data_IF_795978781270
#
_entry.id   IF_795978781270
#
_cell.length_a   1.000
_cell.length_b   1.000
_cell.length_c   1.000
_cell.angle_alpha   90.00
_cell.angle_beta   90.00
_cell.angle_gamma   90.00
#
_symmetry.space_group_name_H-M   'P 1'
#
loop_
_entity.id
_entity.type
_entity.pdbx_description
1 polymer ?
#
# COMPACT_ATOMS: atom_id res chain seq x y z
N UNK A 1 30.37 -5.33 -53.24
CA UNK A 1 30.97 -4.93 -51.65
C UNK A 1 30.45 -5.48 -50.59
N UNK A 2 31.12 -5.35 -49.63
CA UNK A 2 31.00 -6.25 -48.28
C UNK A 2 30.25 -5.38 -47.02
N UNK A 3 29.42 -5.72 -46.64
CA UNK A 3 28.27 -5.21 -45.71
C UNK A 3 29.10 -4.93 -44.26
N UNK A 4 28.65 -4.61 -43.71
CA UNK A 4 29.64 -3.78 -42.33
C UNK A 4 28.68 -3.72 -41.72
N UNK A 5 28.15 -4.32 -40.39
CA UNK A 5 27.50 -4.50 -39.28
C UNK A 5 27.13 -3.35 -38.39
N UNK A 6 26.14 -2.92 -38.21
CA UNK A 6 25.93 -1.53 -37.32
C UNK A 6 26.58 -1.17 -36.21
N UNK A 7 26.81 -2.10 -35.40
CA UNK A 7 27.75 -2.33 -33.96
C UNK A 7 29.49 -1.32 -34.60
N UNK A 8 29.48 -1.85 -35.27
CA UNK A 8 30.93 -1.26 -35.64
C UNK A 8 30.92 0.18 -36.32
N UNK A 9 30.08 0.86 -36.10
CA UNK A 9 30.00 2.22 -37.19
C UNK A 9 30.16 3.26 -36.33
N UNK A 10 30.76 3.41 -34.88
CA UNK A 10 31.42 4.73 -33.95
C UNK A 10 32.46 4.04 -33.54
N UNK A 11 33.48 4.65 -34.35
CA UNK A 11 34.91 5.32 -33.80
C UNK A 11 35.12 6.41 -34.30
N UNK A 12 35.32 7.60 -34.47
CA UNK A 12 36.04 8.71 -34.42
C UNK A 12 35.33 9.96 -35.09
N UNK A 13 34.90 10.66 -34.87
CA UNK A 13 35.03 11.92 -34.77
C UNK A 13 35.03 13.07 -33.78
N UNK A 14 35.68 13.33 -33.01
CA UNK A 14 35.63 14.59 -31.96
C UNK A 14 36.05 16.23 -33.23
N UNK A 15 35.04 16.84 -33.00
CA UNK A 15 34.64 18.44 -33.18
C UNK A 15 34.16 19.42 -32.79
N UNK A 16 34.98 20.53 -31.38
CA UNK A 16 33.63 21.37 -30.96
C UNK A 16 32.73 22.16 -31.56
N UNK A 17 31.69 22.58 -30.99
CA UNK A 17 30.94 23.75 -30.88
C UNK A 17 30.03 23.86 -29.66
N UNK A 18 30.14 25.18 -29.27
CA UNK A 18 29.89 25.80 -28.26
C UNK A 18 28.32 26.01 -27.44
N UNK A 19 27.88 25.82 -26.31
CA UNK A 19 27.05 26.91 -26.17
C UNK A 19 25.88 26.57 -26.15
N UNK A 20 24.70 26.07 -25.50
CA UNK A 20 23.30 26.77 -24.91
C UNK A 20 22.90 26.17 -23.70
N UNK A 21 22.92 26.86 -22.69
CA UNK A 21 22.59 26.70 -21.44
C UNK A 21 20.59 26.98 -21.63
N UNK A 22 20.10 25.19 -21.72
CA UNK A 22 18.63 24.96 -21.65
C UNK A 22 18.21 24.64 -20.16
N UNK A 23 17.71 25.32 -19.46
CA UNK A 23 17.29 24.92 -18.23
C UNK A 23 15.79 24.30 -18.03
N UNK A 24 16.02 22.74 -18.66
CA UNK A 24 14.74 22.07 -18.52
C UNK A 24 14.28 21.92 -16.82
N UNK A 25 12.80 21.63 -16.89
CA UNK A 25 12.43 21.52 -15.23
C UNK A 25 12.07 20.12 -14.87
N UNK A 26 13.08 19.57 -13.99
CA UNK A 26 13.45 18.38 -13.50
C UNK A 26 11.72 17.65 -13.72
N UNK A 27 12.09 16.80 -14.16
CA UNK A 27 10.21 15.92 -14.35
C UNK A 27 10.57 14.97 -13.64
N UNK A 28 9.51 15.51 -12.15
CA UNK A 28 9.43 14.26 -11.08
C UNK A 28 9.34 12.96 -11.67
N UNK A 29 10.30 11.97 -11.82
CA UNK A 29 10.09 10.69 -11.82
C UNK A 29 9.71 9.90 -10.84
N UNK A 30 8.04 9.53 -11.07
CA UNK A 30 7.42 8.70 -10.11
C UNK A 30 8.21 6.99 -10.93
N UNK A 31 8.75 6.59 -10.10
CA UNK A 31 9.73 5.32 -9.57
C UNK A 31 7.66 4.38 -9.59
N UNK A 32 7.20 4.18 -10.57
CA UNK A 32 6.27 2.69 -10.79
C UNK A 32 6.85 1.76 -10.31
N UNK A 33 6.64 1.58 -9.05
CA UNK A 33 6.55 0.17 -8.76
C UNK A 33 5.97 -0.87 -9.79
N UNK A 34 6.33 -1.81 -10.54
CA UNK A 34 5.05 -2.27 -11.39
C UNK A 34 4.25 -3.53 -10.45
N UNK A 35 4.00 -3.71 -9.42
CA UNK A 35 3.17 -4.03 -8.71
C UNK A 35 2.16 -3.25 -7.88
N UNK A 36 0.69 -3.34 -8.34
CA UNK A 36 -0.19 -2.99 -7.87
C UNK A 36 -0.68 -1.46 -8.21
N UNK A 37 -1.06 -0.88 -9.06
CA UNK A 37 -1.59 0.15 -9.64
C UNK A 37 -2.62 1.60 -8.50
N UNK A 38 -2.08 1.40 -7.26
CA UNK A 38 -3.02 2.73 -6.15
C UNK A 38 -2.80 4.13 -7.19
N UNK A 39 -3.98 4.55 -6.94
CA UNK A 39 -4.06 5.64 -7.52
C UNK A 39 -4.09 7.09 -5.69
N UNK A 40 -3.39 7.76 -5.99
CA UNK A 40 -3.17 9.20 -5.84
C UNK A 40 -3.59 10.32 -5.95
N UNK A 41 -4.64 11.08 -5.51
CA UNK A 41 -5.31 12.31 -5.63
C UNK A 41 -4.31 12.94 -6.23
N UNK A 42 -4.98 14.44 -6.74
CA UNK A 42 -4.32 15.54 -7.16
C UNK A 42 -3.25 16.28 -6.17
N UNK A 43 -4.82 16.23 -5.21
CA UNK A 43 -4.24 16.85 -3.74
C UNK A 43 -3.49 16.09 -2.35
N UNK A 44 -3.15 14.77 -3.32
CA UNK A 44 -2.86 14.12 -2.05
C UNK A 44 -1.99 14.20 -0.91
N UNK A 45 -1.56 13.96 0.43
CA UNK A 45 -0.67 14.49 0.91
C UNK A 45 0.02 13.09 1.54
N UNK A 46 0.81 13.16 1.28
CA UNK A 46 2.28 11.90 1.53
C UNK A 46 3.15 12.57 3.00
N UNK A 47 3.59 11.42 3.73
CA UNK A 47 4.42 12.15 4.87
C UNK A 47 5.11 11.06 5.21
N UNK A 48 6.50 11.14 5.42
CA UNK A 48 7.21 10.20 6.39
C UNK A 48 7.58 10.67 7.19
N UNK A 49 7.45 10.20 8.89
CA UNK A 49 7.77 10.27 10.12
C UNK A 49 9.08 9.35 10.46
N UNK A 50 9.60 9.99 11.38
CA UNK A 50 10.42 9.17 12.37
C UNK A 50 9.87 9.44 13.97
N UNK A 51 9.46 7.92 14.78
CA UNK A 51 8.82 8.30 15.50
C UNK A 51 9.52 7.91 16.38
N UNK A 52 9.21 8.02 17.86
CA UNK A 52 9.80 7.27 18.76
C UNK A 52 10.87 7.98 19.58
N UNK A 53 11.80 8.82 18.61
CA UNK A 53 13.07 9.08 19.78
C UNK A 53 12.66 10.92 19.72
N UNK A 54 12.76 11.53 21.39
CA UNK A 54 12.69 12.88 21.50
C UNK A 54 13.76 13.93 20.99
N UNK A 55 14.69 13.86 20.37
CA UNK A 55 15.36 14.72 19.62
C UNK A 55 15.63 14.30 18.59
N UNK A 56 15.45 14.93 16.76
CA UNK A 56 15.33 14.70 15.62
C UNK A 56 16.90 14.68 15.30
N UNK A 57 17.74 15.40 15.96
CA UNK A 57 19.38 15.65 15.73
C UNK A 57 19.63 14.06 16.26
N UNK A 58 19.44 13.43 16.64
CA UNK A 58 20.26 12.24 17.74
C UNK A 58 19.69 11.39 16.45
N UNK A 59 18.86 11.51 15.62
CA UNK A 59 18.55 10.06 14.75
C UNK A 59 19.75 9.50 13.80
N UNK A 60 20.61 10.73 13.30
CA UNK A 60 21.94 9.74 12.49
C UNK A 60 22.25 8.99 13.36
N UNK A 61 22.84 10.00 14.66
CA UNK A 61 23.53 9.06 15.45
C UNK A 61 23.13 7.70 16.17
N UNK A 62 22.09 7.52 16.22
CA UNK A 62 21.28 6.22 16.65
C UNK A 62 20.77 5.41 16.08
N UNK A 63 20.70 5.63 14.41
CA UNK A 63 20.31 4.63 13.20
C UNK A 63 20.99 4.50 12.38
N UNK A 64 21.33 2.91 11.76
CA UNK A 64 21.40 2.62 10.93
C UNK A 64 20.53 2.35 9.68
N UNK A 65 21.30 2.04 8.46
CA UNK A 65 20.83 1.06 7.43
C UNK A 65 20.28 -0.29 7.63
N UNK A 66 19.85 -1.27 7.65
CA UNK A 66 20.00 -2.32 7.30
C UNK A 66 19.50 -2.98 6.47
N UNK A 67 20.07 -4.26 5.91
CA UNK A 67 19.57 -5.19 4.74
C UNK A 67 18.21 -6.28 5.25
N UNK A 68 17.12 -6.41 4.90
CA UNK A 68 16.28 -7.15 5.19
C UNK A 68 16.09 -8.46 4.23
N UNK A 69 16.72 -9.36 5.07
CA UNK A 69 16.27 -10.90 4.23
C UNK A 69 14.98 -11.48 4.24
N UNK A 70 14.18 -11.13 2.89
CA UNK A 70 13.27 -11.17 2.52
C UNK A 70 13.14 -12.41 1.37
N UNK A 71 12.90 -13.35 1.47
CA UNK A 71 12.32 -14.01 0.33
C UNK A 71 11.66 -13.06 -0.83
N UNK A 72 10.75 -12.44 -0.81
CA UNK A 72 10.15 -11.22 -1.41
C UNK A 72 11.15 -10.84 -2.37
N UNK A 73 12.45 -10.60 -2.42
CA UNK A 73 13.56 -10.07 -3.42
C UNK A 73 13.99 -10.83 -4.20
N UNK A 74 14.61 -12.43 -3.18
CA UNK A 74 15.10 -13.60 -3.94
C UNK A 74 14.57 -14.25 -5.36
N UNK A 75 13.23 -13.70 -5.43
CA UNK A 75 12.58 -14.25 -6.70
C UNK A 75 12.88 -12.68 -7.91
N UNK A 76 13.30 -11.75 -7.54
CA UNK A 76 13.50 -10.68 -8.72
C UNK A 76 13.72 -10.27 -9.02
N UNK A 77 15.37 -10.66 -8.65
CA UNK A 77 16.79 -10.02 -9.33
C UNK A 77 18.08 -10.63 -8.78
N UNK A 78 18.57 -11.57 -9.55
CA UNK A 78 19.72 -12.02 -9.50
C UNK A 78 21.61 -10.98 -9.45
N UNK A 79 20.53 -9.28 -9.57
CA UNK A 79 21.03 -8.60 -9.64
C UNK A 79 21.06 -7.14 -8.78
N UNK A 80 19.79 -7.13 -8.39
CA UNK A 80 19.67 -5.88 -7.36
C UNK A 80 20.13 -6.11 -5.86
N UNK A 81 20.33 -5.41 -5.30
CA UNK A 81 20.92 -5.53 -3.43
C UNK A 81 19.05 -5.86 -2.85
N UNK A 82 19.41 -6.12 -1.60
CA UNK A 82 17.95 -6.23 -0.90
C UNK A 82 17.69 -4.80 -0.47
N UNK A 83 16.59 -4.07 -0.26
CA UNK A 83 16.62 -3.01 -0.15
C UNK A 83 16.72 -2.86 2.04
N UNK A 84 16.72 -2.01 2.50
CA UNK A 84 17.23 -1.65 3.99
C UNK A 84 16.30 -1.16 4.32
N UNK A 85 16.36 -1.43 5.88
CA UNK A 85 14.96 -0.88 6.62
C UNK A 85 15.86 0.06 7.69
N UNK A 86 15.01 1.36 8.91
CA UNK A 86 15.45 1.73 9.44
C UNK A 86 15.71 0.51 10.64
N UNK A 87 16.81 0.66 11.33
CA UNK A 87 16.68 -0.05 12.62
C UNK A 87 17.91 0.98 13.76
N UNK A 88 17.60 0.69 15.24
CA UNK A 88 18.39 1.29 15.73
C UNK A 88 19.64 1.06 16.50
N UNK A 89 20.49 1.71 16.72
CA UNK A 89 21.73 0.75 16.85
C UNK A 89 22.32 -0.27 18.20
N UNK A 90 21.68 1.07 19.70
CA UNK A 90 21.60 -0.07 20.38
C UNK A 90 20.57 0.98 20.94
N UNK A 91 19.89 0.14 22.24
CA UNK A 91 18.52 1.08 22.88
C UNK A 91 19.23 1.92 23.77
N UNK A 92 18.76 3.55 23.26
CA UNK A 92 18.80 4.77 23.86
C UNK A 92 19.34 5.16 25.33
N UNK A 93 19.82 6.09 25.77
CA UNK A 93 18.90 5.99 27.18
C UNK A 93 17.69 6.83 26.89
N UNK A 94 17.02 6.64 28.55
CA UNK A 94 15.89 6.58 28.64
C UNK A 94 15.62 8.07 27.95
N UNK A 95 16.08 9.05 28.00
CA UNK A 95 15.80 10.04 27.46
C UNK A 95 15.45 9.85 26.31
N UNK A 96 16.34 9.17 25.34
CA UNK A 96 16.17 9.65 24.19
C UNK A 96 14.69 9.38 23.28
N UNK A 97 13.94 8.69 23.92
CA UNK A 97 12.75 8.33 23.65
C UNK A 97 11.75 9.26 23.88
N UNK A 98 10.45 9.43 23.21
CA UNK A 98 9.57 10.13 23.28
C UNK A 98 8.36 9.48 24.14
N UNK A 99 8.54 10.31 25.52
CA UNK A 99 7.26 10.10 26.08
C UNK A 99 5.72 9.51 25.54
N UNK A 100 5.34 10.75 24.70
CA UNK A 100 4.07 9.97 24.45
C UNK A 100 3.99 10.07 22.61
N UNK A 101 4.71 9.50 22.30
CA UNK A 101 5.16 9.33 20.66
C UNK A 101 3.61 9.70 19.36
N UNK A 102 2.52 8.96 20.03
CA UNK A 102 0.87 8.83 19.43
C UNK A 102 0.92 10.10 19.23
N UNK A 103 1.35 11.03 20.49
CA UNK A 103 0.92 12.73 20.51
C UNK A 103 1.34 13.46 19.08
N UNK A 104 2.52 13.76 19.21
CA UNK A 104 3.80 14.14 18.18
C UNK A 104 2.66 13.29 16.94
N UNK A 105 2.43 11.90 16.24
CA UNK A 105 1.83 11.84 15.56
C UNK A 105 0.44 12.80 15.22
N UNK A 106 -0.52 12.69 16.04
CA UNK A 106 -1.75 13.21 15.77
C UNK A 106 -1.69 14.53 15.94
N UNK A 107 -0.78 15.15 16.59
CA UNK A 107 -0.76 17.19 16.06
C UNK A 107 -0.02 17.05 14.45
N UNK A 108 0.85 16.34 14.52
CA UNK A 108 1.64 16.40 12.94
C UNK A 108 0.26 16.01 12.07
N UNK A 109 0.02 15.15 12.15
CA UNK A 109 -1.16 14.75 11.14
C UNK A 109 -2.56 15.97 11.21
N UNK A 110 -2.55 16.52 12.05
CA UNK A 110 -4.08 17.09 11.96
C UNK A 110 -3.66 17.56 10.65
N UNK A 111 -3.05 18.75 9.99
CA UNK A 111 -3.72 19.73 9.18
C UNK A 111 -4.12 18.56 8.28
N UNK A 112 -2.78 17.54 8.07
CA UNK A 112 -2.94 16.69 6.51
C UNK A 112 -4.36 15.93 6.50
N UNK A 113 -4.77 15.85 7.74
CA UNK A 113 -5.94 14.85 7.56
C UNK A 113 -7.12 15.58 7.43
N UNK A 114 -7.24 16.76 8.10
CA UNK A 114 -8.27 17.44 7.96
C UNK A 114 -8.77 18.31 6.49
N UNK A 115 -7.72 19.04 6.04
CA UNK A 115 -7.70 19.27 4.49
C UNK A 115 -7.94 17.72 3.97
N UNK A 116 -7.10 16.96 3.34
CA UNK A 116 -7.13 15.36 2.84
C UNK A 116 -9.16 15.19 3.17
N UNK A 117 -9.25 15.28 3.99
CA UNK A 117 -10.91 14.65 4.75
C UNK A 117 -12.05 15.81 3.38
N UNK A 118 -11.74 17.11 3.51
CA UNK A 118 -12.36 18.15 3.19
C UNK A 118 -12.33 17.78 1.46
N UNK A 119 -11.07 17.67 0.63
CA UNK A 119 -11.49 17.55 -0.36
C UNK A 119 -12.24 16.12 -0.71
N UNK A 120 -11.80 15.18 0.53
CA UNK A 120 -12.84 13.76 0.17
C UNK A 120 -14.14 14.18 -0.15
N UNK A 121 -14.85 15.16 0.88
CA UNK A 121 -16.47 15.61 0.91
C UNK A 121 -16.54 16.24 -0.26
N UNK A 122 -15.60 16.94 -0.71
CA UNK A 122 -16.12 18.32 -1.85
C UNK A 122 -16.32 16.45 -2.83
N UNK A 123 -15.08 15.89 -3.10
CA UNK A 123 -15.63 14.86 -4.24
C UNK A 123 -16.76 14.22 -3.99
N UNK A 124 -17.56 13.87 -2.78
CA UNK A 124 -18.84 13.16 -2.44
C UNK A 124 -19.84 14.06 -2.78
N UNK A 125 -20.02 15.31 -2.42
CA UNK A 125 -21.17 16.16 -3.17
C UNK A 125 -20.98 16.45 -4.58
N UNK A 126 -19.82 16.23 -5.72
CA UNK A 126 -19.87 16.21 -6.82
C UNK A 126 -20.25 14.91 -7.57
N UNK A 127 -20.53 13.81 -7.12
CA UNK A 127 -20.43 12.74 -7.15
C UNK A 127 -21.94 11.98 -7.85
N UNK A 128 -22.30 12.21 -9.18
CA UNK A 128 -23.85 11.69 -9.11
C UNK A 128 -23.93 10.16 -9.60
N UNK A 129 -22.81 9.15 -9.81
CA UNK A 129 -23.04 7.86 -10.21
C UNK A 129 -22.39 7.16 -8.97
N UNK A 130 -23.37 7.08 -7.75
CA UNK A 130 -22.83 5.59 -7.39
C UNK A 130 -22.23 6.10 -5.50
N UNK A 131 -21.63 5.02 -4.93
CA UNK A 131 -21.12 5.33 -3.56
C UNK A 131 -19.59 5.42 -3.58
N UNK A 132 -19.19 7.04 -2.80
CA UNK A 132 -17.88 6.85 -2.62
C UNK A 132 -17.66 6.39 -1.44
N UNK A 133 -17.02 5.97 -0.88
CA UNK A 133 -16.74 5.55 0.70
C UNK A 133 -15.43 5.93 1.13
N UNK A 134 -15.27 6.69 2.14
CA UNK A 134 -14.09 7.27 2.84
C UNK A 134 -13.67 5.84 3.80
N UNK A 135 -12.06 5.80 4.06
CA UNK A 135 -12.03 4.98 5.21
C UNK A 135 -10.56 5.34 5.83
N UNK A 136 -10.30 5.78 6.72
CA UNK A 136 -9.20 5.86 7.59
C UNK A 136 -8.74 4.39 7.97
N UNK A 137 -7.36 4.10 7.60
CA UNK A 137 -6.81 2.96 7.84
C UNK A 137 -5.25 2.59 8.33
N UNK A 138 -5.08 2.23 9.54
CA UNK A 138 -3.44 1.87 10.29
C UNK A 138 -3.28 0.61 9.20
N UNK A 139 -2.21 0.71 8.83
CA UNK A 139 -1.59 -0.92 8.49
C UNK A 139 -0.13 -1.06 9.25
N UNK A 140 0.24 -1.96 9.63
CA UNK A 140 1.25 -2.74 10.06
C UNK A 140 2.40 -3.14 8.79
N UNK A 141 3.86 -3.23 9.14
CA UNK A 141 4.67 -3.45 8.08
C UNK A 141 5.90 -2.91 8.57
N UNK A 142 6.72 -3.33 7.57
CA UNK A 142 8.01 -2.23 7.30
C UNK A 142 8.22 -1.37 6.16
N UNK A 143 9.12 -0.12 6.09
CA UNK A 143 9.37 0.79 5.68
C UNK A 143 10.43 0.27 4.88
N UNK A 144 11.03 0.12 3.89
CA UNK A 144 11.93 -0.28 2.65
C UNK A 144 12.52 0.71 2.41
N UNK A 145 13.91 1.30 2.54
CA UNK A 145 14.37 1.95 1.77
C UNK A 145 15.21 1.64 0.17
N UNK A 146 14.45 1.95 -0.60
CA UNK A 146 15.18 1.85 -1.88
C UNK A 146 16.20 2.76 -2.38
N UNK A 147 17.50 2.49 -3.05
CA UNK A 147 18.86 2.95 -3.61
C UNK A 147 18.00 4.43 -4.53
N UNK A 148 19.04 4.83 -5.23
CA UNK A 148 18.00 6.00 -6.07
C UNK A 148 19.59 6.20 -7.01
N UNK A 149 19.11 6.93 -8.25
CA UNK A 149 20.29 6.97 -9.13
C UNK A 149 21.80 7.14 -8.75
N UNK A 150 21.91 7.98 -7.72
CA UNK A 150 22.82 8.71 -6.89
C UNK A 150 23.40 8.33 -5.81
N UNK A 151 22.68 6.77 -5.15
CA UNK A 151 23.19 6.38 -3.92
C UNK A 151 22.68 4.93 -4.12
N UNK A 152 24.03 3.96 -3.61
CA UNK A 152 24.00 2.64 -3.70
C UNK A 152 23.19 2.20 -2.80
N UNK A 153 22.08 0.78 -2.88
CA UNK A 153 22.21 0.12 -1.65
C UNK A 153 23.29 -0.09 -0.46
N UNK A 154 24.55 -0.84 -1.56
CA UNK A 154 25.74 -1.05 -1.03
C UNK A 154 26.40 0.00 -0.45
N UNK A 155 26.27 1.21 -0.85
CA UNK A 155 27.26 2.18 -0.35
C UNK A 155 26.35 2.84 1.16
N UNK A 156 25.36 2.41 1.40
CA UNK A 156 24.37 2.80 2.47
C UNK A 156 24.07 1.69 3.85
N UNK A 157 24.73 0.66 3.24
CA UNK A 157 24.50 -0.86 3.82
C UNK A 157 25.20 -0.33 5.58
N UNK A 158 24.52 -0.19 6.74
CA UNK A 158 25.47 -0.61 7.88
C UNK A 158 25.74 1.22 8.37
N UNK A 159 25.45 2.33 7.33
CA UNK A 159 25.52 3.19 7.56
C UNK A 159 24.47 3.91 8.20
N UNK A 160 24.88 4.84 8.54
CA UNK A 160 24.07 6.32 9.51
C UNK A 160 24.19 7.27 8.36
N UNK A 161 23.09 7.92 8.18
CA UNK A 161 22.47 8.69 6.90
C UNK A 161 21.56 10.03 7.60
N UNK A 162 22.30 11.03 7.30
CA UNK A 162 21.86 12.65 7.51
C UNK A 162 20.43 12.38 7.12
N UNK A 163 19.51 13.22 8.49
CA UNK A 163 17.88 13.35 7.93
C UNK A 163 17.79 13.59 7.07
N UNK A 164 17.83 14.43 6.30
CA UNK A 164 17.79 15.00 4.64
C UNK A 164 18.19 14.27 3.82
N UNK A 165 19.15 13.28 3.69
CA UNK A 165 19.58 12.70 2.99
C UNK A 165 18.83 11.32 2.58
N UNK A 166 18.08 10.59 3.67
CA UNK A 166 17.15 9.64 3.98
C UNK A 166 15.78 10.16 3.44
N UNK A 167 15.32 11.36 3.44
CA UNK A 167 14.02 11.85 2.96
C UNK A 167 14.52 11.41 1.40
N UNK A 168 15.46 12.28 0.67
CA UNK A 168 15.74 11.92 -0.65
C UNK A 168 15.38 10.56 -1.08
N UNK A 169 15.63 9.46 -0.14
CA UNK A 169 15.71 7.86 -0.60
C UNK A 169 13.72 7.51 -1.30
N UNK A 170 14.39 6.82 -1.81
CA UNK A 170 12.76 6.06 -2.72
C UNK A 170 12.33 5.07 -1.18
N UNK A 171 11.08 4.62 -0.96
CA UNK A 171 10.47 4.37 -0.03
C UNK A 171 9.56 3.42 -0.29
N UNK A 172 8.96 2.41 -0.07
CA UNK A 172 8.37 0.82 -0.15
C UNK A 172 7.93 1.23 1.27
N UNK A 173 6.45 0.64 1.43
CA UNK A 173 5.52 0.11 2.83
C UNK A 173 5.85 -1.23 2.40
N UNK A 174 5.76 -2.51 3.19
CA UNK A 174 5.79 -3.84 3.61
C UNK A 174 5.04 -3.96 4.00
N UNK A 175 3.89 -4.95 4.12
CA UNK A 175 2.72 -5.00 4.48
C UNK A 175 2.25 -6.49 5.10
N UNK A 176 3.61 -7.52 4.52
CA UNK A 176 3.64 -8.68 5.09
C UNK A 176 4.48 -8.78 6.82
N UNK A 177 3.47 -9.02 7.42
CA UNK A 177 4.07 -9.37 8.79
C UNK A 177 4.41 -10.92 9.37
N UNK A 178 5.66 -11.29 10.35
CA UNK A 178 6.17 -12.73 10.83
C UNK A 178 4.67 -13.28 11.32
N UNK A 179 4.73 -14.44 11.13
CA UNK A 179 3.26 -15.19 11.64
C UNK A 179 3.23 -14.97 13.52
N UNK A 180 3.93 -15.21 13.74
CA UNK A 180 4.72 -14.78 15.20
C UNK A 180 4.11 -13.55 15.73
N UNK A 181 3.92 -12.62 14.86
CA UNK A 181 3.39 -11.24 15.17
C UNK A 181 2.04 -11.63 14.71
N UNK A 182 1.20 -12.17 14.25
CA UNK A 182 -0.22 -12.98 13.88
C UNK A 182 -0.46 -13.25 15.14
N UNK A 183 0.08 -14.64 15.76
CA UNK A 183 -0.18 -15.30 16.69
C UNK A 183 -0.33 -13.74 18.04
N UNK A 184 0.62 -13.40 18.12
CA UNK A 184 0.52 -12.68 19.55
C UNK A 184 -0.67 -11.27 19.31
N UNK A 185 -1.08 -10.73 18.19
CA UNK A 185 -2.28 -10.23 18.04
C UNK A 185 -3.56 -10.91 18.47
N UNK A 186 -3.19 -12.34 17.93
CA UNK A 186 -4.55 -13.01 18.23
C UNK A 186 -5.14 -13.22 19.55
N UNK A 187 -3.64 -13.78 20.06
CA UNK A 187 -3.27 -14.06 21.82
C UNK A 187 -3.85 -12.58 22.91
N UNK A 188 -2.78 -11.70 22.49
CA UNK A 188 -2.33 -10.58 23.49
C UNK A 188 -3.85 -9.42 22.68
N UNK A 189 -3.67 -8.99 21.88
CA UNK A 189 -4.29 -7.42 21.54
C UNK A 189 -5.81 -7.86 21.50
N UNK A 190 -6.29 -8.96 20.75
CA UNK A 190 -7.73 -8.82 20.78
C UNK A 190 -8.53 -8.89 21.64
N UNK A 191 -8.28 -9.35 22.86
CA UNK A 191 -8.63 -9.76 24.02
C UNK A 191 -7.94 -8.68 25.11
N UNK A 192 -7.36 -7.46 25.00
CA UNK A 192 -6.68 -6.59 25.59
C UNK A 192 -7.78 -5.57 25.30
N UNK A 193 -8.17 -5.36 24.21
CA UNK A 193 -8.64 -4.11 23.19
C UNK A 193 -10.76 -4.77 23.38
N UNK A 194 -10.77 -5.83 23.38
CA UNK A 194 -12.07 -6.16 23.68
C UNK A 194 -12.58 -6.44 22.69
N UNK A 195 -12.00 -6.62 21.56
CA UNK A 195 -12.49 -6.86 20.17
C UNK A 195 -13.12 -8.07 19.99
N UNK A 196 -14.59 -8.30 19.22
CA UNK A 196 -15.52 -8.81 18.95
C UNK A 196 -15.39 -9.81 17.57
N UNK A 197 -15.06 -11.39 17.78
CA UNK A 197 -15.49 -12.11 16.45
C UNK A 197 -16.39 -11.00 16.00
N UNK A 198 -16.55 -10.83 14.40
CA UNK A 198 -17.67 -10.26 13.46
C UNK A 198 -17.90 -11.18 12.17
N UNK A 199 -16.84 -11.73 11.28
CA UNK A 199 -16.86 -12.80 10.33
C UNK A 199 -15.74 -13.24 9.87
N UNK A 200 -15.38 -14.69 9.09
CA UNK A 200 -14.28 -15.03 8.65
C UNK A 200 -14.65 -15.07 7.18
N UNK A 201 -13.99 -14.57 5.87
CA UNK A 201 -14.35 -14.14 4.56
C UNK A 201 -12.99 -14.91 3.50
N UNK A 202 -13.54 -15.21 2.80
CA UNK A 202 -12.86 -15.68 1.72
C UNK A 202 -13.47 -15.23 0.28
N UNK A 203 -12.16 -14.66 -0.42
CA UNK A 203 -12.59 -13.92 -1.45
C UNK A 203 -11.49 -14.06 -2.58
N UNK A 204 -12.13 -13.80 -3.63
CA UNK A 204 -11.13 -13.40 -4.96
C UNK A 204 -11.36 -12.30 -5.29
N UNK A 205 -10.26 -11.39 -5.03
CA UNK A 205 -10.51 -10.25 -6.04
C UNK A 205 -9.51 -10.02 -7.47
N UNK A 206 -10.07 -9.96 -8.36
CA UNK A 206 -9.69 -10.41 -9.71
C UNK A 206 -9.65 -9.31 -10.26
N UNK A 207 -8.40 -8.66 -10.49
CA UNK A 207 -8.13 -7.33 -10.94
C UNK A 207 -8.24 -7.28 -12.71
N UNK A 208 -9.25 -6.52 -13.13
CA UNK A 208 -9.25 -6.41 -14.66
C UNK A 208 -9.31 -5.16 -15.41
N UNK A 209 -8.62 -5.23 -16.93
CA UNK A 209 -7.77 -4.19 -17.37
C UNK A 209 -9.14 -3.71 -18.17
N UNK A 210 -9.48 -2.82 -18.58
CA UNK A 210 -10.04 -2.16 -19.54
C UNK A 210 -8.98 -1.26 -20.72
N UNK A 211 -9.43 -2.05 -21.93
CA UNK A 211 -8.89 -1.42 -22.75
C UNK A 211 -9.16 0.03 -23.36
N UNK A 212 -10.04 0.43 -23.26
CA UNK A 212 -10.88 1.36 -23.33
C UNK A 212 -10.38 2.41 -22.38
N UNK A 213 -10.05 1.95 -21.44
CA UNK A 213 -9.80 2.93 -19.89
C UNK A 213 -8.30 2.40 -19.50
N UNK A 214 -7.24 2.35 -20.31
CA UNK A 214 -6.08 1.61 -19.62
C UNK A 214 -5.39 2.63 -18.26
N UNK A 215 -5.88 3.18 -17.69
CA UNK A 215 -5.47 4.03 -16.69
C UNK A 215 -5.83 3.69 -15.26
N UNK A 216 -7.49 2.72 -15.48
CA UNK A 216 -8.31 2.68 -14.80
C UNK A 216 -8.50 0.96 -14.69
N UNK A 217 -8.08 0.28 -13.58
CA UNK A 217 -8.50 -0.99 -13.27
C UNK A 217 -9.31 -1.26 -12.31
N UNK A 218 -10.59 -2.00 -13.21
CA UNK A 218 -11.79 -2.52 -12.18
C UNK A 218 -11.59 -3.65 -10.88
N UNK A 219 -11.61 -3.51 -10.19
CA UNK A 219 -11.71 -4.88 -9.08
C UNK A 219 -12.71 -5.95 -8.55
N UNK A 220 -13.30 -6.76 -9.18
CA UNK A 220 -14.00 -7.68 -8.93
C UNK A 220 -13.48 -8.79 -7.70
N UNK A 221 -14.83 -8.27 -7.16
CA UNK A 221 -14.74 -9.12 -6.10
C UNK A 221 -15.57 -10.27 -6.03
N UNK A 222 -14.60 -11.41 -5.86
CA UNK A 222 -15.35 -12.97 -5.80
C UNK A 222 -15.77 -13.67 -5.05
N UNK A 223 -16.59 -14.85 -4.65
CA UNK A 223 -17.01 -15.53 -3.74
C UNK A 223 -16.87 -16.98 -4.75
N UNK A 224 -16.81 -17.94 -3.54
CA UNK A 224 -16.99 -19.34 -4.23
C UNK A 224 -18.61 -19.67 -3.94
N UNK A 225 -19.28 -20.13 -5.15
CA UNK A 225 -20.47 -20.36 -5.04
C UNK A 225 -20.76 -21.62 -4.62
N UNK A 226 -21.82 -22.04 -3.20
CA UNK A 226 -21.90 -23.24 -2.36
C UNK A 226 -22.74 -24.22 -3.87
N UNK A 227 -21.95 -25.25 -3.47
CA UNK A 227 -22.71 -26.26 -4.73
C UNK A 227 -21.90 -26.66 -6.09
N UNK A 228 -21.28 -25.68 -6.82
CA UNK A 228 -20.71 -25.59 -7.94
C UNK A 228 -19.36 -25.01 -7.95
N UNK A 229 -18.70 -25.10 -7.41
CA UNK A 229 -17.08 -24.61 -6.61
C UNK A 229 -16.89 -23.86 -7.95
N UNK A 230 -18.07 -22.86 -8.52
CA UNK A 230 -17.59 -21.61 -9.21
C UNK A 230 -17.31 -20.31 -8.70
N UNK A 231 -17.04 -19.72 -9.24
CA UNK A 231 -16.43 -18.13 -8.63
C UNK A 231 -17.76 -17.59 -9.04
N UNK A 232 -18.69 -16.90 -8.07
CA UNK A 232 -19.00 -15.94 -8.43
C UNK A 232 -19.24 -14.20 -8.02
N UNK A 233 -19.59 -13.32 -8.61
CA UNK A 233 -19.11 -12.23 -8.30
C UNK A 233 -20.10 -11.37 -7.59
N UNK A 234 -19.13 -11.19 -6.40
CA UNK A 234 -20.00 -10.42 -5.05
C UNK A 234 -19.73 -8.46 -5.17
N UNK A 235 -19.09 -8.47 -5.92
CA UNK A 235 -18.81 -7.26 -5.76
C UNK A 235 -18.19 -6.37 -7.13
N UNK A 236 -18.48 -5.54 -7.79
CA UNK A 236 -17.59 -4.46 -8.56
C UNK A 236 -16.81 -3.52 -7.57
N UNK A 237 -16.18 -2.90 -8.31
CA UNK A 237 -15.08 -1.37 -7.28
C UNK A 237 -14.04 -0.73 -8.14
N UNK A 238 -13.83 0.06 -8.32
CA UNK A 238 -12.25 0.53 -8.86
C UNK A 238 -10.95 0.64 -7.83
N UNK A 239 -9.95 1.38 -8.36
CA UNK A 239 -8.49 1.14 -7.31
C UNK A 239 -9.45 2.40 -6.40
N UNK A 240 -8.72 1.57 -5.38
CA UNK A 240 -8.72 2.76 -4.08
C UNK A 240 -7.88 3.96 -4.72
N UNK A 241 -8.10 5.44 -4.04
CA UNK A 241 -7.10 6.54 -4.64
C UNK A 241 -7.20 7.24 -3.08
N UNK A 242 -6.13 7.43 -2.98
CA UNK A 242 -5.33 7.65 -1.67
C UNK A 242 -5.30 9.28 -1.60
N UNK A 243 -6.16 9.66 -0.62
CA UNK A 243 -6.20 10.93 -0.18
C UNK A 243 -5.00 11.17 0.87
N UNK A 244 -4.26 10.83 1.90
CA UNK A 244 -3.18 10.94 2.54
C UNK A 244 -2.76 9.56 3.11
N UNK A 245 -1.35 9.80 3.02
CA UNK A 245 -0.75 8.84 3.22
C UNK A 245 0.34 8.74 3.97
N UNK A 246 0.34 8.63 5.66
CA UNK A 246 2.09 8.83 6.70
C UNK A 246 2.25 7.67 7.02
N UNK A 247 3.69 7.35 6.36
CA UNK A 247 4.38 6.37 6.67
C UNK A 247 5.46 6.67 7.69
N UNK A 248 5.40 5.43 9.42
CA UNK A 248 6.20 6.25 10.21
C UNK A 248 7.05 5.01 10.87
N UNK A 249 8.31 5.45 10.21
CA UNK A 249 9.61 4.59 10.85
C UNK A 249 9.61 4.81 12.58
N UNK A 250 9.37 3.45 13.22
CA UNK A 250 8.61 3.24 14.27
C UNK A 250 9.95 2.57 15.20
N UNK A 251 10.85 3.84 15.87
CA UNK A 251 11.84 3.83 16.42
C UNK A 251 11.82 3.01 18.07
N UNK A 252 12.03 2.09 18.24
CA UNK A 252 12.47 0.88 19.25
C UNK A 252 10.99 0.26 19.17
N UNK A 253 10.44 -0.21 17.69
CA UNK A 253 9.42 -0.98 17.53
C UNK A 253 9.71 -1.97 16.72
N UNK A 254 9.36 -3.33 16.65
CA UNK A 254 9.30 -4.07 15.90
C UNK A 254 9.08 -3.91 13.75
N UNK A 255 7.64 -3.31 14.17
CA UNK A 255 7.21 -2.91 13.23
C UNK A 255 6.89 -1.12 13.01
N UNK A 256 7.11 -0.98 11.66
CA UNK A 256 6.57 0.70 11.11
C UNK A 256 4.64 0.55 10.75
N UNK A 257 4.14 1.96 10.72
CA UNK A 257 3.05 1.95 10.62
C UNK A 257 3.04 2.97 9.18
N UNK A 258 1.88 2.73 8.81
CA UNK A 258 1.16 3.35 7.75
C UNK A 258 0.05 3.93 8.09
N UNK A 259 -0.57 5.23 8.13
CA UNK A 259 -1.16 5.33 8.29
C UNK A 259 -2.21 6.41 7.28
N UNK A 260 -3.46 5.94 6.43
CA UNK A 260 -3.99 6.30 4.96
C UNK A 260 -5.62 6.64 5.21
N UNK A 261 -5.73 7.90 4.62
CA UNK A 261 -6.73 7.64 4.10
C UNK A 261 -7.01 7.70 2.64
N UNK A 262 -7.74 6.81 2.23
CA UNK A 262 -8.22 6.60 0.50
C UNK A 262 -9.93 6.56 0.56
N UNK A 263 -10.20 6.80 -0.45
CA UNK A 263 -11.94 6.76 -1.09
C UNK A 263 -11.94 5.16 -1.87
N UNK A 264 -13.08 4.61 -1.85
CA UNK A 264 -12.91 3.58 -2.89
C UNK A 264 -14.63 3.70 -3.52
N UNK A 265 -14.72 3.83 -4.85
CA UNK A 265 -15.90 4.07 -5.34
C UNK A 265 -16.25 2.14 -5.51
N UNK A 266 -17.55 2.04 -4.71
CA UNK A 266 -17.99 1.02 -4.47
C UNK A 266 -19.18 0.59 -5.81
N UNK A 267 -19.66 1.59 -6.90
CA UNK A 267 -20.57 1.72 -8.00
C UNK A 267 -19.74 2.11 -9.07
N UNK A 268 -19.65 1.55 -10.37
CA UNK A 268 -19.34 1.96 -11.51
C UNK A 268 -20.50 1.83 -12.52
N UNK A 269 -20.30 3.04 -13.19
CA UNK A 269 -21.41 3.06 -14.39
C UNK A 269 -20.56 1.99 -15.03
N UNK A 270 -21.37 1.00 -15.31
CA UNK A 270 -21.66 -0.09 -16.29
C UNK A 270 -22.70 -0.76 -16.48
N UNK A 271 -23.02 -0.77 -17.98
CA UNK A 271 -24.13 -1.34 -18.52
C UNK A 271 -24.26 -3.04 -18.55
N UNK A 272 -25.43 -3.40 -18.49
CA UNK A 272 -26.03 -4.49 -18.32
C UNK A 272 -25.23 -5.76 -19.10
N UNK A 273 -24.99 -5.46 -20.48
CA UNK A 273 -23.67 -5.72 -21.32
C UNK A 273 -22.67 -6.21 -20.79
N UNK A 274 -22.02 -5.22 -20.37
CA UNK A 274 -20.75 -5.17 -19.86
C UNK A 274 -20.62 -6.08 -18.36
N UNK A 275 -21.35 -6.27 -17.57
CA UNK A 275 -22.12 -6.57 -16.51
C UNK A 275 -21.64 -8.28 -16.58
N UNK A 276 -22.66 -8.81 -17.87
CA UNK A 276 -22.61 -9.97 -18.21
C UNK A 276 -21.80 -10.36 -18.79
N UNK A 277 -20.67 -9.93 -19.19
CA UNK A 277 -19.49 -10.14 -19.96
C UNK A 277 -18.16 -10.30 -19.45
N UNK A 278 -18.80 -9.83 -18.04
CA UNK A 278 -17.44 -9.30 -16.63
C UNK A 278 -17.93 -10.96 -15.82
N UNK A 279 -19.46 -11.30 -15.95
CA UNK A 279 -19.85 -12.29 -15.04
C UNK A 279 -19.66 -13.45 -15.85
N UNK A 280 -19.52 -13.81 -17.03
CA UNK A 280 -19.60 -15.02 -17.93
C UNK A 280 -17.74 -15.15 -17.69
N UNK A 281 -16.80 -14.14 -17.85
CA UNK A 281 -15.32 -14.33 -17.75
C UNK A 281 -15.24 -14.63 -16.36
N UNK A 282 -16.04 -14.42 -15.24
CA UNK A 282 -15.68 -14.45 -13.66
C UNK A 282 -16.19 -16.11 -13.62
N UNK A 283 -16.93 -16.67 -14.17
CA UNK A 283 -17.68 -18.19 -13.63
C UNK A 283 -17.18 -19.08 -14.90
N UNK A 284 -16.15 -18.72 -16.01
CA UNK A 284 -15.31 -19.60 -16.43
C UNK A 284 -14.27 -19.85 -16.21
N UNK A 285 -13.89 -19.19 -14.83
CA UNK A 285 -12.54 -19.44 -14.10
C UNK A 285 -12.63 -20.59 -13.79
N UNK A 286 -11.49 -21.72 -13.33
CA UNK A 286 -11.80 -22.95 -12.71
C UNK A 286 -10.68 -23.06 -11.15
N UNK A 287 -11.17 -23.10 -10.43
CA UNK A 287 -10.83 -23.22 -9.10
C UNK A 287 -9.05 -24.26 -9.02
N UNK A 288 -8.31 -23.84 -8.55
CA UNK A 288 -6.94 -24.74 -8.75
C UNK A 288 -6.44 -24.49 -7.59
N UNK A 289 -5.92 -25.31 -6.47
CA UNK A 289 -4.97 -24.78 -5.66
C UNK A 289 -3.87 -24.83 -5.62
N UNK A 290 -2.99 -25.50 -6.83
CA UNK A 290 -2.31 -25.69 -7.15
C UNK A 290 -1.57 -24.47 -8.47
N UNK A 291 -2.02 -23.51 -8.72
CA UNK A 291 -1.60 -22.46 -9.08
C UNK A 291 -1.60 -21.38 -8.58
N UNK A 292 -0.58 -20.06 -8.78
CA UNK A 292 -0.46 -19.33 -8.14
C UNK A 292 -1.87 -18.50 -8.44
N UNK A 293 -2.54 -17.76 -7.26
CA UNK A 293 -3.23 -17.50 -7.07
C UNK A 293 -4.38 -18.10 -6.92
N UNK A 294 -4.27 -19.19 -6.50
CA UNK A 294 -6.03 -19.74 -6.50
C UNK A 294 -6.79 -20.29 -7.53
N UNK A 295 -6.12 -19.59 -8.76
CA UNK A 295 -7.50 -19.53 -9.88
C UNK A 295 -6.64 -19.69 -11.32
N UNK A 296 -6.89 -20.37 -12.41
CA UNK A 296 -7.25 -20.57 -13.74
C UNK A 296 -7.85 -20.39 -14.46
N UNK A 297 -7.88 -20.00 -15.43
CA UNK A 297 -8.70 -19.73 -17.21
C UNK A 297 -8.72 -20.62 -18.07
N UNK A 298 -9.40 -21.31 -18.83
CA UNK A 298 -9.46 -21.93 -19.75
C UNK A 298 -8.46 -20.53 -21.19
N UNK A 299 -8.42 -21.76 -22.00
CA UNK A 299 -7.64 -20.50 -23.00
C UNK A 299 -8.47 -19.80 -24.15
N UNK A 300 -7.91 -18.40 -23.45
CA UNK A 300 -9.04 -17.62 -24.63
C UNK A 300 -10.10 -16.85 -23.09
N UNK A 301 -10.50 -17.65 -22.40
CA UNK A 301 -11.44 -17.16 -21.47
C UNK A 301 -11.28 -16.49 -20.60
N UNK A 302 -9.76 -15.65 -20.07
CA UNK A 302 -9.59 -14.76 -19.20
C UNK A 302 -9.71 -13.35 -19.60
N UNK A 303 -10.34 -13.06 -20.84
CA UNK A 303 -10.77 -11.96 -21.70
C UNK A 303 -12.15 -12.22 -22.06
N UNK A 304 -12.84 -11.09 -21.91
CA UNK A 304 -14.15 -10.99 -22.32
C UNK A 304 -14.17 -9.73 -24.04
N UNK A 305 -14.73 -10.24 -25.00
CA UNK A 305 -14.12 -9.66 -26.17
C UNK A 305 -12.83 -9.06 -26.40
N UNK A 306 -12.57 -8.36 -26.85
CA UNK A 306 -11.52 -7.10 -27.30
C UNK A 306 -10.84 -6.48 -25.90
N UNK A 307 -11.82 -6.48 -25.02
CA UNK A 307 -11.97 -4.89 -24.46
C UNK A 307 -11.28 -5.60 -22.85
N UNK A 308 -11.88 -6.54 -22.05
CA UNK A 308 -11.51 -6.43 -20.84
C UNK A 308 -10.87 -7.95 -20.64
N UNK A 309 -10.01 -7.63 -20.03
CA UNK A 309 -8.88 -9.05 -19.36
C UNK A 309 -8.51 -8.92 -18.20
N UNK A 310 -8.19 -10.04 -17.52
CA UNK A 310 -7.73 -10.21 -16.23
C UNK A 310 -6.29 -10.07 -16.04
N UNK A 311 -5.98 -8.86 -15.21
CA UNK A 311 -4.28 -8.75 -15.61
C UNK A 311 -3.75 -8.76 -13.71
N UNK A 312 -4.49 -9.72 -12.89
CA UNK A 312 -4.30 -10.33 -11.69
C UNK A 312 -5.45 -10.71 -10.61
N UNK A 313 -4.85 -11.77 -9.69
CA UNK A 313 -5.83 -12.42 -9.21
C UNK A 313 -5.36 -12.05 -7.50
N UNK A 314 -6.00 -11.96 -7.07
CA UNK A 314 -5.41 -11.70 -5.22
C UNK A 314 -6.67 -13.05 -4.68
N UNK A 315 -6.52 -14.14 -3.88
CA UNK A 315 -6.91 -14.62 -2.98
C UNK A 315 -7.01 -13.89 -1.59
N UNK A 316 -7.86 -13.94 -0.84
CA UNK A 316 -7.86 -13.18 0.31
C UNK A 316 -8.51 -14.53 1.83
N UNK A 317 -7.94 -14.52 2.30
CA UNK A 317 -8.78 -15.07 3.69
C UNK A 317 -8.81 -14.37 4.98
N UNK A 318 -9.42 -13.33 5.39
CA UNK A 318 -9.55 -12.49 6.47
C UNK A 318 -10.64 -12.77 7.45
N UNK A 319 -10.33 -13.05 8.53
CA UNK A 319 -10.78 -12.96 9.79
C UNK A 319 -11.45 -11.85 10.13
N UNK A 320 -11.95 -10.91 10.48
CA UNK A 320 -12.56 -9.24 10.94
C UNK A 320 -12.92 -9.44 12.69
N UNK A 321 -12.79 -8.85 13.41
CA UNK A 321 -13.12 -8.33 14.65
C UNK A 321 -13.44 -6.44 14.81
N UNK A 322 -14.16 -6.29 15.64
CA UNK A 322 -15.26 -4.89 15.61
C UNK A 322 -14.86 -5.07 17.09
N UNK A 323 -15.07 -3.07 17.71
CA UNK A 323 -15.20 -3.38 18.66
C UNK A 323 -16.12 -2.06 18.61
N UNK A 324 -16.46 -0.98 19.53
CA UNK A 324 -17.32 0.05 19.25
C UNK A 324 -16.51 1.13 18.55
N UNK A 325 -15.41 1.21 18.18
CA UNK A 325 -14.45 2.45 17.83
C UNK A 325 -14.14 1.83 16.23
N UNK A 326 -13.12 0.78 16.20
CA UNK A 326 -12.08 0.26 14.85
C UNK A 326 -12.83 -1.01 14.61
N UNK A 327 -12.34 -1.43 13.38
CA UNK A 327 -12.54 -2.78 13.08
C UNK A 327 -10.81 -3.50 12.66
N UNK A 328 -10.81 -4.52 13.37
CA UNK A 328 -9.44 -5.48 13.08
C UNK A 328 -9.52 -6.34 12.07
N UNK A 329 -8.77 -6.04 10.89
CA UNK A 329 -8.63 -7.18 10.09
C UNK A 329 -7.51 -7.95 9.96
N UNK A 330 -7.13 -9.12 10.60
CA UNK A 330 -6.34 -10.47 10.02
C UNK A 330 -6.36 -10.82 8.82
N UNK A 331 -5.65 -11.27 8.04
CA UNK A 331 -5.81 -11.76 6.76
C UNK A 331 -4.42 -12.69 5.95
N UNK A 332 -4.88 -13.78 5.40
CA UNK A 332 -3.55 -14.23 4.50
C UNK A 332 -4.47 -13.80 3.18
N UNK A 333 -3.08 -13.05 2.65
CA UNK A 333 -3.36 -12.87 1.19
C UNK A 333 -2.31 -13.63 0.05
N UNK A 334 -2.91 -14.10 -0.99
CA UNK A 334 -2.09 -14.93 -1.96
C UNK A 334 -2.31 -14.17 -3.37
N UNK A 335 -1.22 -13.42 -4.01
CA UNK A 335 -1.68 -12.66 -5.10
C UNK A 335 -0.68 -12.72 -6.25
N UNK A 336 -1.18 -13.02 -7.04
CA UNK A 336 -0.27 -13.12 -8.51
C UNK A 336 -0.77 -12.03 -9.23
N UNK A 337 0.21 -11.10 -9.75
CA UNK A 337 0.30 -10.26 -10.76
C UNK A 337 0.13 -11.01 -12.22
N UNK A 338 -0.12 -11.35 -13.29
CA UNK A 338 0.05 -12.02 -14.63
C UNK A 338 0.88 -10.71 -15.35
N UNK A 339 1.06 -9.84 -15.16
CA UNK A 339 2.27 -8.68 -16.04
C UNK A 339 3.79 -8.61 -15.59
N UNK A 340 3.61 -9.37 -14.39
CA UNK A 340 5.03 -9.44 -13.88
C UNK A 340 5.36 -10.64 -13.51
N UNK A 341 4.20 -11.73 -13.84
CA UNK A 341 4.71 -13.00 -13.70
C UNK A 341 4.66 -13.00 -11.94
N UNK A 342 4.42 -12.65 -10.95
CA UNK A 342 5.03 -12.47 -9.79
C UNK A 342 4.50 -12.55 -8.95
N UNK A 343 4.40 -13.45 -7.41
CA UNK A 343 3.68 -14.11 -6.80
C UNK A 343 3.81 -13.36 -5.18
N UNK A 344 3.23 -13.25 -4.51
CA UNK A 344 3.11 -12.73 -3.18
C UNK A 344 2.30 -12.93 -2.05
N UNK A 345 2.72 -13.97 -1.23
CA UNK A 345 2.05 -14.32 -0.13
C UNK A 345 2.49 -13.94 1.41
N UNK A 346 1.29 -13.12 1.56
CA UNK A 346 1.29 -12.21 2.67
C UNK A 346 0.11 -12.45 3.97
N UNK A 347 0.70 -12.11 5.41
CA UNK A 347 -0.08 -12.26 6.02
C UNK A 347 0.30 -11.19 6.75
N UNK A 348 -1.14 -10.18 6.71
CA UNK A 348 -1.20 -8.59 7.12
C UNK A 348 -2.52 -7.91 7.96
N UNK A 349 -1.96 -7.57 9.06
CA UNK A 349 -3.07 -7.00 9.91
C UNK A 349 -3.39 -5.45 9.26
N UNK A 350 -4.99 -4.69 9.21
CA UNK A 350 -4.78 -3.63 9.24
C UNK A 350 -6.02 -3.13 10.55
N UNK A 351 -6.17 -2.27 10.45
CA UNK A 351 -7.30 -1.32 12.00
C UNK A 351 -7.73 -0.46 10.65
N UNK A 352 -9.01 -0.08 10.33
CA UNK A 352 -10.20 0.85 10.11
C UNK A 352 -10.97 1.55 11.53
N UNK A 353 -10.69 2.44 11.03
CA UNK A 353 -11.54 3.64 12.19
C UNK A 353 -12.73 4.48 11.67
N UNK A 354 -13.51 3.31 11.84
CA UNK A 354 -14.89 4.08 11.03
C UNK A 354 -15.16 4.99 11.93
N UNK A 355 -15.23 5.29 13.29
CA UNK A 355 -15.59 6.24 14.06
C UNK A 355 -15.16 7.43 14.04
N UNK A 356 -13.86 8.32 13.33
CA UNK A 356 -13.22 9.28 13.16
C UNK A 356 -13.71 9.81 11.21
N UNK A 357 -14.07 8.70 10.59
CA UNK A 357 -14.53 9.26 9.65
C UNK A 357 -16.14 9.65 9.97
N UNK A 358 -16.48 8.64 10.63
CA UNK A 358 -18.31 9.39 11.35
C UNK A 358 -18.27 10.95 11.28
N UNK A 359 -17.44 11.27 12.58
CA UNK A 359 -17.05 12.57 13.41
C UNK A 359 -16.73 13.76 12.25
N UNK A 360 -16.22 13.10 11.07
CA UNK A 360 -15.64 14.49 10.21
C UNK A 360 -16.23 14.29 9.44
N UNK A 361 -18.15 13.46 9.40
CA UNK A 361 -18.77 14.02 8.17
C UNK A 361 -20.21 14.63 8.75
N UNK A 362 -20.12 15.24 9.77
CA UNK A 362 -20.87 15.64 11.03
C UNK A 362 -20.91 17.28 10.58
N UNK A 363 -22.10 17.83 9.66
CA UNK A 363 -22.17 18.91 9.51
C UNK A 363 -21.44 19.74 10.21
N UNK A 364 -21.75 19.83 11.22
CA UNK A 364 -20.75 20.41 12.83
C UNK A 364 -19.77 20.25 12.77
N UNK A 365 -18.87 20.20 12.08
CA UNK A 365 -17.85 19.03 12.32
C UNK A 365 -16.62 19.55 13.75
N UNK A 366 -17.10 18.51 14.83
CA UNK A 366 -16.26 18.62 16.04
C UNK A 366 -14.73 18.12 15.97
N UNK A 367 -14.25 18.99 14.99
CA UNK A 367 -12.93 18.34 14.39
C UNK A 367 -12.35 18.21 15.69
N UNK A 368 -11.82 18.85 16.75
CA UNK A 368 -11.44 18.59 17.72
C UNK A 368 -11.65 17.25 18.43
N UNK A 369 -13.28 16.50 18.63
CA UNK A 369 -13.40 15.03 19.07
C UNK A 369 -13.09 14.19 17.91
N UNK A 370 -12.74 14.48 16.57
CA UNK A 370 -11.97 13.11 15.91
C UNK A 370 -10.71 13.22 16.07
N UNK A 371 -10.07 14.60 16.61
CA UNK A 371 -8.31 14.08 16.59
C UNK A 371 -7.76 13.54 18.25
N UNK A 372 -9.25 14.16 19.07
CA UNK A 372 -9.23 13.19 20.18
C UNK A 372 -9.39 11.84 19.93
N UNK A 373 -9.92 11.17 19.59
CA UNK A 373 -10.57 9.51 18.95
C UNK A 373 -9.12 8.96 18.36
N UNK A 374 -8.52 10.13 17.17
CA UNK A 374 -7.18 9.96 16.82
C UNK A 374 -5.92 9.54 17.42
N UNK A 375 -6.22 10.53 18.32
CA UNK A 375 -4.98 10.43 19.84
C UNK A 375 -5.19 8.92 19.98
N UNK A 376 -6.44 8.85 20.63
CA UNK A 376 -6.25 7.62 21.61
C UNK A 376 -6.22 6.40 20.65
N UNK A 377 -6.65 6.24 19.19
CA UNK A 377 -6.23 4.87 18.34
C UNK A 377 -4.70 4.76 18.25
N UNK A 378 -3.78 5.95 17.71
CA UNK A 378 -2.89 6.41 18.00
C UNK A 378 -2.10 5.91 19.38
N UNK A 379 -2.28 6.06 20.49
CA UNK A 379 -1.78 5.58 21.73
C UNK A 379 -2.45 4.02 22.17
N UNK A 380 -3.36 3.26 21.67
CA UNK A 380 -3.76 1.85 21.68
C UNK A 380 -2.86 1.20 20.47
N UNK A 381 -2.48 1.68 19.34
CA UNK A 381 -1.82 1.49 18.56
C UNK A 381 -0.38 0.71 19.03
N UNK A 382 0.43 2.16 19.50
CA UNK A 382 1.65 1.99 19.80
C UNK A 382 1.83 1.46 21.10
N UNK A 383 0.89 1.38 22.17
CA UNK A 383 1.19 0.72 23.05
C UNK A 383 1.12 -1.39 23.50
N UNK A 384 0.33 -1.44 21.90
CA UNK A 384 0.68 -3.44 21.74
C UNK A 384 0.49 -3.18 20.68
N UNK A 385 1.03 -2.59 19.07
CA UNK A 385 2.22 -3.09 18.02
C UNK A 385 3.57 -2.97 18.52
#
# INVERSE_FOLDING_TARGET
MAYVPPHKRHLKSDATSSSSSSITPARKLNHKSKTINYVYAENAKWRWLIVGLANESRIPDLTLLHPVSMEFFQQNSGENPPPLTLMLKEIGAKNDYMENPWLYVAKTLKQDLLFSFQEVNKLMKGFEFGEIKPSLVARFGKILFHGDRSISLESINGSSLPLDTMKRLSRSFYTNIPPSYIERITSEFIPKVDFKFEEEKQLYNLKISDKMRPDISIACKCTVAKGTNKLELYKIGLNQVRHLVADMSCLGKNLDLRLMLFTKKVSVALTDEELEDMKSMIESAVLDSEVEGGVRWPLGKQSSGDRYTVIGVRYMKAQTYRNSVMKLNVRCADRFDYRSSHRDVAEEVSLTMPGIISQLREQNVNTDLALEMLKKNMELIWKNF
#
